data_IF_906520222151
#
_entry.id   IF_906520222151
#
_cell.length_a   1.000
_cell.length_b   1.000
_cell.length_c   1.000
_cell.angle_alpha   90.00
_cell.angle_beta   90.00
_cell.angle_gamma   90.00
#
_symmetry.space_group_name_H-M   'P 1'
#
loop_
_entity.id
_entity.type
_entity.pdbx_description
1 polymer ?
#
# COMPACT_ATOMS: atom_id res chain seq x y z
N UNK A 1 42.13 -33.48 -26.95
CA UNK A 1 41.47 -32.49 -26.30
C UNK A 1 41.42 -31.06 -25.99
N UNK A 2 40.95 -30.14 -26.40
CA UNK A 2 40.98 -28.97 -27.22
C UNK A 2 40.90 -27.97 -25.70
N UNK A 3 42.17 -27.20 -25.40
CA UNK A 3 42.18 -26.47 -24.49
C UNK A 3 41.03 -25.51 -24.61
N UNK A 4 40.62 -25.12 -25.74
CA UNK A 4 39.74 -23.75 -25.99
C UNK A 4 38.58 -24.11 -24.95
N UNK A 5 37.99 -25.78 -24.80
CA UNK A 5 36.85 -26.10 -24.03
C UNK A 5 36.39 -25.79 -22.43
N UNK A 6 37.99 -26.02 -22.07
CA UNK A 6 38.31 -25.65 -20.70
C UNK A 6 37.90 -24.60 -20.17
N UNK A 7 38.39 -23.09 -21.22
CA UNK A 7 38.26 -22.06 -20.84
C UNK A 7 36.65 -21.11 -20.89
N UNK A 8 35.83 -22.03 -21.35
CA UNK A 8 34.40 -21.88 -21.94
C UNK A 8 33.53 -21.96 -20.62
N UNK A 9 34.13 -23.09 -19.93
CA UNK A 9 33.77 -23.62 -18.46
C UNK A 9 34.00 -22.58 -17.64
N UNK A 10 35.28 -22.47 -17.74
CA UNK A 10 35.37 -21.10 -16.52
C UNK A 10 34.70 -19.65 -16.86
N UNK A 11 34.30 -19.36 -17.56
CA UNK A 11 33.63 -18.29 -17.81
C UNK A 11 31.94 -18.28 -17.70
N UNK A 12 31.54 -19.47 -17.38
CA UNK A 12 30.15 -20.00 -16.93
C UNK A 12 30.53 -20.12 -15.77
N UNK A 13 31.27 -21.01 -14.78
CA UNK A 13 31.20 -20.51 -13.88
C UNK A 13 31.50 -19.86 -12.67
N UNK A 14 32.10 -18.59 -13.56
CA UNK A 14 32.00 -16.97 -12.95
C UNK A 14 31.01 -16.66 -12.75
N UNK A 15 29.78 -16.58 -13.56
CA UNK A 15 28.86 -16.07 -14.02
C UNK A 15 27.37 -16.36 -12.88
N UNK A 16 28.12 -17.20 -12.00
CA UNK A 16 26.75 -17.56 -10.87
C UNK A 16 27.60 -16.88 -9.38
N UNK A 17 28.83 -16.13 -9.52
CA UNK A 17 28.38 -15.23 -8.38
C UNK A 17 28.27 -13.63 -8.55
N UNK A 18 27.05 -13.39 -7.42
CA UNK A 18 26.39 -12.34 -7.20
C UNK A 18 25.20 -12.06 -7.89
N UNK A 19 23.81 -12.41 -6.93
CA UNK A 19 22.89 -11.60 -6.63
C UNK A 19 22.74 -12.36 -4.80
N UNK A 20 23.59 -12.07 -4.07
CA UNK A 20 22.62 -12.08 -2.45
C UNK A 20 22.10 -11.02 -2.37
N UNK A 21 20.53 -10.81 -2.31
CA UNK A 21 19.84 -9.83 -1.95
C UNK A 21 20.24 -9.03 -1.02
N UNK A 22 20.92 -7.58 -1.08
CA UNK A 22 21.14 -6.73 0.20
C UNK A 22 19.91 -6.31 0.68
N UNK A 23 19.10 -6.77 1.55
CA UNK A 23 18.07 -6.47 2.12
C UNK A 23 18.72 -5.12 3.36
N UNK A 24 18.94 -4.32 2.26
CA UNK A 24 19.45 -2.97 3.48
C UNK A 24 18.23 -2.46 4.05
N UNK A 25 17.59 -3.32 5.45
CA UNK A 25 16.66 -3.02 6.36
C UNK A 25 17.07 -1.53 6.92
N UNK A 26 16.95 -0.13 5.74
CA UNK A 26 17.20 0.87 6.27
C UNK A 26 16.09 1.34 8.20
N UNK A 27 16.85 1.55 9.18
CA UNK A 27 16.22 1.79 10.28
C UNK A 27 15.00 2.97 10.28
N UNK A 28 13.93 2.64 9.63
CA UNK A 28 12.51 3.65 10.02
C UNK A 28 11.99 2.67 11.21
N UNK A 29 12.04 3.33 12.00
CA UNK A 29 10.77 3.85 12.89
C UNK A 29 9.66 2.96 12.76
N UNK A 30 9.54 1.64 12.75
CA UNK A 30 8.46 1.38 12.44
C UNK A 30 7.14 1.95 13.37
N UNK A 31 5.96 2.01 12.81
CA UNK A 31 4.77 2.43 13.49
C UNK A 31 4.29 1.29 14.54
N UNK A 32 3.75 1.75 15.50
CA UNK A 32 3.03 0.58 16.08
C UNK A 32 1.91 -0.09 15.93
N UNK A 33 1.64 -1.34 15.04
CA UNK A 33 0.62 -1.50 14.73
C UNK A 33 0.32 -2.34 13.04
N UNK A 34 1.94 -1.69 12.62
CA UNK A 34 1.54 -2.58 11.09
C UNK A 34 2.08 -3.93 11.19
N UNK A 35 1.43 -4.52 10.55
CA UNK A 35 1.82 -5.95 10.42
C UNK A 35 3.07 -6.27 9.71
N UNK A 36 3.65 -7.15 10.13
CA UNK A 36 5.28 -7.63 9.81
C UNK A 36 5.56 -7.30 7.92
N UNK A 37 4.33 -8.07 7.72
CA UNK A 37 4.45 -8.13 5.71
C UNK A 37 2.83 -7.82 5.41
N UNK A 38 2.79 -6.51 5.58
CA UNK A 38 1.50 -5.50 5.27
C UNK A 38 1.04 -5.99 3.47
N UNK A 39 0.22 -6.89 2.90
CA UNK A 39 -0.03 -7.12 1.15
C UNK A 39 -0.06 -5.37 0.80
N UNK A 40 -0.09 -4.32 1.04
CA UNK A 40 -0.04 -3.08 1.05
C UNK A 40 0.55 -2.58 1.40
N UNK A 41 1.69 -2.05 0.72
CA UNK A 41 2.85 -1.37 1.50
C UNK A 41 2.87 0.09 1.08
N UNK A 42 3.03 1.28 2.43
CA UNK A 42 2.75 2.14 2.21
C UNK A 42 3.48 2.99 2.95
N UNK A 43 4.28 4.09 2.32
CA UNK A 43 5.38 5.09 3.02
C UNK A 43 4.71 5.77 3.34
N UNK A 44 4.76 5.82 5.09
CA UNK A 44 4.18 7.05 5.76
C UNK A 44 5.32 8.51 5.87
N UNK A 45 6.15 8.35 4.88
CA UNK A 45 7.38 9.52 5.17
C UNK A 45 7.04 10.42 4.42
N UNK A 46 5.89 10.82 3.75
CA UNK A 46 5.66 11.61 2.76
C UNK A 46 4.50 12.07 2.55
N UNK A 47 3.87 13.44 2.25
CA UNK A 47 2.20 13.49 1.89
C UNK A 47 2.13 13.14 0.43
N UNK A 48 0.63 12.31 0.71
CA UNK A 48 0.52 11.70 -1.06
C UNK A 48 -0.67 12.92 -2.04
N UNK A 49 -0.17 12.78 -3.07
CA UNK A 49 -0.99 13.42 -3.81
C UNK A 49 -2.52 12.96 -4.02
N UNK A 50 -3.60 13.20 -4.04
CA UNK A 50 -5.34 12.73 -4.81
C UNK A 50 -4.85 11.93 -5.16
N UNK A 51 -3.93 11.20 -6.49
CA UNK A 51 -4.09 10.02 -7.17
C UNK A 51 -2.86 9.25 -6.46
N UNK A 52 -2.11 9.66 -5.57
CA UNK A 52 -1.41 8.50 -4.73
C UNK A 52 -2.04 7.72 -3.74
N UNK A 53 -2.77 8.74 -2.70
CA UNK A 53 -4.34 8.30 -2.15
C UNK A 53 -5.31 7.71 -3.10
N UNK A 54 -5.63 7.87 -4.02
CA UNK A 54 -6.50 7.24 -4.99
C UNK A 54 -6.06 5.58 -5.57
N UNK A 55 -4.67 5.74 -5.26
CA UNK A 55 -3.75 4.35 -5.86
C UNK A 55 -3.73 3.55 -4.61
N UNK A 56 -3.61 3.88 -3.76
CA UNK A 56 -3.46 3.50 -2.16
C UNK A 56 -4.95 2.89 -1.82
N UNK A 57 -6.06 3.21 -2.18
CA UNK A 57 -7.21 3.13 -1.56
C UNK A 57 -7.46 1.72 -2.42
N UNK A 58 -7.66 1.94 -3.62
CA UNK A 58 -7.67 1.03 -4.59
C UNK A 58 -7.22 -0.81 -4.63
N UNK A 59 -5.46 -0.31 -3.99
CA UNK A 59 -5.12 -1.30 -3.98
C UNK A 59 -4.87 -2.13 -2.49
N UNK A 60 -5.68 -1.33 -1.66
CA UNK A 60 -6.34 -2.05 -0.20
C UNK A 60 -7.62 -2.45 -0.35
N UNK A 61 -8.57 -2.33 -1.44
CA UNK A 61 -9.63 -2.68 -1.65
C UNK A 61 -9.19 -4.31 -2.45
N UNK A 62 -8.49 -3.85 -3.37
CA UNK A 62 -8.16 -5.07 -4.38
C UNK A 62 -7.13 -6.03 -3.04
N UNK A 63 -6.55 -5.95 -2.53
CA UNK A 63 -5.77 -7.05 -1.05
C UNK A 63 -6.65 -7.40 -0.13
N UNK A 64 -7.84 -6.83 0.08
CA UNK A 64 -9.03 -7.21 0.71
C UNK A 64 -9.97 -7.18 0.45
N UNK A 65 -10.70 -7.63 -0.87
CA UNK A 65 -12.02 -7.37 -1.09
C UNK A 65 -13.21 -7.79 -0.43
N UNK A 66 -12.73 -8.93 0.96
CA UNK A 66 -14.23 -9.21 1.95
C UNK A 66 -14.23 -8.35 3.10
N UNK A 67 -13.26 -7.23 2.94
CA UNK A 67 -13.02 -6.27 4.25
C UNK A 67 -13.00 -5.19 3.93
N UNK A 68 -13.06 -4.63 2.67
CA UNK A 68 -12.82 -3.01 2.07
C UNK A 68 -13.48 -3.14 0.95
N UNK A 69 -14.37 -2.16 0.86
CA UNK A 69 -15.08 -1.44 -0.12
C UNK A 69 -14.73 0.05 0.00
N UNK A 70 -14.63 0.53 -1.76
CA UNK A 70 -14.21 1.63 -2.17
C UNK A 70 -15.36 2.04 -2.54
N UNK A 71 -16.39 3.50 -2.36
CA UNK A 71 -16.78 3.87 -3.25
C UNK A 71 -17.19 5.79 -3.58
N UNK A 72 -17.48 5.94 -3.95
CA UNK A 72 -17.33 7.59 -4.57
C UNK A 72 -19.00 8.29 -3.91
N UNK A 73 -18.92 8.61 -2.99
CA UNK A 73 -19.56 9.74 -2.06
C UNK A 73 -20.19 10.88 -2.91
N UNK A 74 -19.39 11.39 -4.10
CA UNK A 74 -20.13 12.50 -4.30
C UNK A 74 -18.56 12.53 -5.48
N UNK A 75 -19.01 14.02 -6.10
CA UNK A 75 -17.67 14.73 -7.26
C UNK A 75 -17.32 15.85 -6.26
N UNK A 76 -16.12 15.93 -5.98
CA UNK A 76 -15.64 17.70 -5.70
C UNK A 76 -16.16 18.80 -6.99
N UNK A 77 -16.32 20.38 -6.75
CA UNK A 77 -16.93 21.27 -7.36
C UNK A 77 -15.80 20.78 -8.63
N UNK A 78 -14.45 20.80 -9.03
CA UNK A 78 -13.92 20.25 -9.85
C UNK A 78 -13.87 18.89 -10.34
N UNK A 79 -15.07 18.41 -10.41
CA UNK A 79 -15.08 17.07 -10.76
C UNK A 79 -14.41 15.93 -9.93
N UNK A 80 -13.39 15.87 -9.40
CA UNK A 80 -12.74 14.69 -8.57
C UNK A 80 -13.77 13.67 -7.88
N UNK A 81 -13.60 12.84 -7.82
CA UNK A 81 -14.25 11.50 -6.78
C UNK A 81 -13.94 12.06 -5.20
N UNK A 82 -14.78 11.72 -4.49
CA UNK A 82 -14.58 12.26 -3.27
C UNK A 82 -15.04 10.50 -2.26
N UNK A 83 -13.57 10.08 -2.10
CA UNK A 83 -13.80 8.45 -1.72
C UNK A 83 -14.25 8.32 -0.45
N UNK A 84 -14.60 7.57 -0.34
CA UNK A 84 -15.38 6.57 0.80
C UNK A 84 -14.79 5.22 1.07
N UNK A 85 -14.08 4.77 1.74
CA UNK A 85 -13.27 3.24 2.13
C UNK A 85 -14.65 2.78 3.50
N UNK A 86 -15.43 2.01 3.09
CA UNK A 86 -15.87 1.28 3.94
C UNK A 86 -15.08 -0.30 4.44
N UNK A 87 -14.86 -0.17 5.95
CA UNK A 87 -14.33 -1.11 6.54
C UNK A 87 -15.14 -2.15 7.19
N UNK A 88 -15.48 -3.21 6.80
CA UNK A 88 -16.25 -4.44 7.41
C UNK A 88 -15.94 -5.94 7.49
N UNK A 89 -16.51 -6.43 8.15
CA UNK A 89 -16.55 -8.05 7.89
C UNK A 89 -17.82 -8.59 7.17
N UNK A 90 -17.99 -8.08 5.82
CA UNK A 90 -18.79 -8.58 4.97
C UNK A 90 -19.41 -9.52 4.61
N UNK A 91 -18.89 -10.62 5.35
CA UNK A 91 -19.21 -11.83 5.21
C UNK A 91 -20.28 -12.12 6.18
N UNK A 92 -20.48 -11.41 7.91
CA UNK A 92 -20.75 -11.42 8.80
C UNK A 92 -22.14 -10.38 9.27
N UNK A 93 -23.76 -10.91 9.16
CA UNK A 93 -24.40 -9.79 9.44
C UNK A 93 -24.38 -8.52 8.17
N UNK A 94 -25.60 -7.82 8.29
CA UNK A 94 -25.84 -6.78 7.64
C UNK A 94 -24.72 -5.54 7.66
N UNK A 95 -24.05 -5.02 7.44
CA UNK A 95 -23.32 -3.83 7.51
C UNK A 95 -23.64 -2.93 8.26
N UNK A 96 -24.53 -2.59 7.35
CA UNK A 96 -25.54 -1.01 7.98
C UNK A 96 -26.40 -0.88 9.36
N UNK A 97 -26.25 -2.04 10.00
CA UNK A 97 -26.78 -2.47 11.35
C UNK A 97 -25.41 -2.93 12.76
N UNK A 98 -24.37 -2.89 12.11
CA UNK A 98 -23.34 -2.68 13.00
C UNK A 98 -23.17 -1.14 13.53
N UNK A 99 -22.63 -1.61 14.81
CA UNK A 99 -21.68 0.27 15.40
C UNK A 99 -20.73 0.41 14.25
N UNK A 100 -21.04 1.86 14.10
CA UNK A 100 -20.04 2.26 13.12
C UNK A 100 -19.14 3.58 13.72
N UNK A 101 -18.02 3.72 13.27
CA UNK A 101 -16.89 5.12 13.60
C UNK A 101 -16.78 5.63 11.88
N UNK A 102 -17.28 7.02 12.03
CA UNK A 102 -16.57 7.83 10.94
C UNK A 102 -15.43 8.32 10.92
N UNK A 103 -14.41 8.43 10.69
CA UNK A 103 -13.12 9.03 10.29
C UNK A 103 -13.09 9.79 8.87
N UNK A 104 -13.02 11.27 8.91
CA UNK A 104 -12.68 11.94 7.99
C UNK A 104 -11.53 12.86 8.59
N UNK A 105 -10.89 13.60 7.35
CA UNK A 105 -9.59 14.49 7.34
C UNK A 105 -9.85 15.20 6.18
N UNK A 106 -8.53 16.42 6.32
CA UNK A 106 -8.01 17.48 5.61
C UNK A 106 -9.58 18.37 4.66
N UNK A 107 -10.60 18.40 5.65
CA UNK A 107 -11.83 18.95 4.96
C UNK A 107 -11.08 20.74 4.62
N UNK A 108 -10.46 21.30 5.54
CA UNK A 108 -9.49 22.15 5.02
C UNK A 108 -8.22 21.79 4.41
N UNK A 109 -7.96 22.22 3.08
CA UNK A 109 -6.92 21.73 2.44
C UNK A 109 -5.66 21.37 2.96
N UNK A 110 -5.59 22.77 3.64
CA UNK A 110 -4.51 23.47 4.11
C UNK A 110 -3.72 22.38 5.31
N UNK A 111 -4.63 21.52 5.64
CA UNK A 111 -3.91 20.72 6.91
C UNK A 111 -3.81 19.31 6.58
N UNK A 112 -2.67 19.13 5.24
CA UNK A 112 -2.45 18.44 5.03
C UNK A 112 -2.53 16.80 5.73
N UNK A 113 -1.95 16.54 6.73
CA UNK A 113 -1.73 15.58 7.55
C UNK A 113 -3.32 15.25 7.92
N UNK A 114 -4.11 15.60 7.82
CA UNK A 114 -5.59 14.75 8.05
C UNK A 114 -5.88 13.87 7.01
N UNK A 115 -5.45 13.62 5.72
CA UNK A 115 -5.57 12.90 5.09
C UNK A 115 -4.26 11.38 4.90
N UNK A 116 -3.58 11.82 5.69
CA UNK A 116 -2.39 10.73 6.08
C UNK A 116 -2.91 10.10 7.51
N UNK A 117 -3.58 10.85 8.54
CA UNK A 117 -4.09 10.21 9.43
C UNK A 117 -5.39 9.17 9.71
N UNK A 118 -6.24 9.77 8.54
CA UNK A 118 -7.35 8.69 8.34
C UNK A 118 -6.90 7.26 7.43
N UNK A 119 -6.13 8.17 6.49
CA UNK A 119 -5.73 6.76 5.86
C UNK A 119 -4.42 5.70 6.61
N UNK A 120 -3.92 6.05 7.74
CA UNK A 120 -3.44 4.89 8.39
C UNK A 120 -4.00 4.40 9.45
N UNK A 121 -4.78 4.51 9.45
CA UNK A 121 -6.13 4.59 11.08
C UNK A 121 -6.80 2.78 10.98
#
# INVERSE_FOLDING_TARGET
MNKSLTISIFCVLFCFITFSEVSAQENFFRAIGTPHQPKVEISWNRYNTYDGVTEILQKIVKAYPNLARLESIGKSVEGRDIWSIAISDFKTGNPDKKPAMYIDGNIHSNEIQGTEFSLYT
#
